data_IF_848007581050
#
_entry.id   IF_848007581050
#
_cell.length_a   1.000
_cell.length_b   1.000
_cell.length_c   1.000
_cell.angle_alpha   90.00
_cell.angle_beta   90.00
_cell.angle_gamma   90.00
#
_symmetry.space_group_name_H-M   'P 1'
#
loop_
_entity.id
_entity.type
_entity.pdbx_description
1 polymer ?
#
# COMPACT_ATOMS: atom_id res chain seq x y z
N UNK A 1 28.71 15.37 -2.86
CA UNK A 1 27.03 16.37 -3.77
C UNK A 1 26.93 16.58 -4.65
N UNK A 2 26.47 16.15 -5.47
CA UNK A 2 26.11 16.30 -7.24
C UNK A 2 25.68 18.06 -7.21
N UNK A 3 26.19 18.39 -8.30
CA UNK A 3 25.44 19.69 -9.08
C UNK A 3 24.81 19.93 -10.26
N UNK A 4 23.88 20.59 -10.78
CA UNK A 4 23.39 20.55 -12.27
C UNK A 4 24.83 20.94 -12.96
N UNK A 5 25.09 19.82 -13.69
CA UNK A 5 26.25 20.03 -15.57
C UNK A 5 27.54 19.01 -14.91
N UNK A 6 27.23 18.51 -13.46
CA UNK A 6 28.08 17.03 -13.15
C UNK A 6 27.93 16.17 -14.33
N UNK A 7 29.24 15.83 -14.98
CA UNK A 7 29.13 14.57 -15.60
C UNK A 7 29.18 13.32 -14.65
N UNK A 8 28.29 12.09 -14.72
CA UNK A 8 28.47 11.02 -13.81
C UNK A 8 28.50 9.85 -14.70
N UNK A 9 28.79 8.54 -14.09
CA UNK A 9 28.66 7.16 -14.35
C UNK A 9 27.77 6.84 -14.05
N UNK A 10 26.52 6.15 -14.17
CA UNK A 10 25.27 5.75 -13.92
C UNK A 10 25.18 4.12 -14.69
N UNK A 11 24.19 3.33 -13.58
CA UNK A 11 23.91 1.96 -14.23
C UNK A 11 22.56 2.37 -14.21
N UNK A 12 21.96 1.38 -15.46
CA UNK A 12 20.35 1.72 -15.60
C UNK A 12 20.21 0.31 -14.93
N UNK A 13 19.09 0.65 -14.06
CA UNK A 13 18.06 -0.36 -13.37
C UNK A 13 16.59 -1.00 -14.03
N UNK A 14 16.15 0.00 -14.79
CA UNK A 14 14.91 -0.03 -15.59
C UNK A 14 14.48 0.37 -16.54
N UNK A 15 13.69 -0.21 -17.48
CA UNK A 15 13.34 0.72 -18.87
C UNK A 15 12.03 0.59 -18.74
N UNK A 16 10.87 1.64 -18.35
CA UNK A 16 9.76 1.41 -19.37
C UNK A 16 9.61 2.48 -20.73
N UNK A 17 9.19 1.42 -21.37
CA UNK A 17 9.28 2.44 -22.64
C UNK A 17 7.78 2.81 -23.49
N UNK A 18 6.67 2.47 -22.08
CA UNK A 18 5.28 2.92 -23.12
C UNK A 18 5.31 4.33 -22.01
N UNK A 19 6.18 4.29 -20.65
CA UNK A 19 5.94 5.58 -19.95
C UNK A 19 7.26 6.90 -20.54
N UNK A 20 8.55 6.11 -20.88
CA UNK A 20 9.60 6.81 -21.56
C UNK A 20 10.11 7.38 -19.75
N UNK A 21 10.28 6.26 -19.05
CA UNK A 21 11.39 6.10 -17.82
C UNK A 21 11.91 5.20 -17.96
N UNK A 22 13.05 5.86 -17.38
CA UNK A 22 14.71 4.99 -16.84
C UNK A 22 15.34 4.96 -15.32
N UNK A 23 14.97 4.05 -14.82
CA UNK A 23 15.40 3.62 -13.35
C UNK A 23 16.47 4.12 -13.02
N UNK A 24 17.88 4.67 -12.72
CA UNK A 24 19.31 5.06 -12.70
C UNK A 24 19.79 5.00 -11.03
N UNK A 25 21.16 4.51 -11.16
CA UNK A 25 21.79 4.40 -9.53
C UNK A 25 23.27 4.75 -9.82
N UNK A 26 23.66 5.56 -9.15
CA UNK A 26 25.44 6.15 -8.97
C UNK A 26 25.96 4.90 -8.51
N UNK A 27 25.26 3.58 -7.91
CA UNK A 27 26.06 2.61 -7.06
C UNK A 27 26.07 1.64 -7.69
N UNK A 28 26.76 1.30 -7.95
CA UNK A 28 27.60 0.18 -8.69
C UNK A 28 27.46 -1.05 -8.52
N UNK A 29 27.70 -1.49 -7.16
CA UNK A 29 27.22 -2.12 -6.66
C UNK A 29 25.66 -3.15 -6.37
N UNK A 30 24.79 -2.32 -6.85
CA UNK A 30 23.53 -2.16 -6.47
C UNK A 30 22.96 -3.15 -7.66
N UNK A 31 22.39 -4.45 -7.40
CA UNK A 31 21.85 -5.79 -8.41
C UNK A 31 20.24 -5.43 -9.19
N UNK A 32 20.14 -5.06 -10.25
CA UNK A 32 18.57 -4.43 -10.52
C UNK A 32 17.97 -5.81 -10.40
N UNK A 33 16.74 -5.22 -9.70
CA UNK A 33 15.94 -6.04 -8.96
C UNK A 33 15.53 -6.00 -7.79
N UNK A 34 16.28 -5.77 -7.13
CA UNK A 34 15.71 -5.44 -5.40
C UNK A 34 15.27 -4.27 -5.39
N UNK A 35 15.56 -3.13 -6.05
CA UNK A 35 14.40 -1.85 -5.78
C UNK A 35 13.44 -1.88 -5.98
N UNK A 36 12.38 -3.00 -6.62
CA UNK A 36 10.97 -3.42 -7.01
C UNK A 36 10.00 -3.35 -5.84
N UNK A 37 10.48 -4.04 -4.46
CA UNK A 37 9.56 -4.49 -3.68
C UNK A 37 9.23 -2.96 -2.51
N UNK A 38 10.27 -2.25 -2.40
CA UNK A 38 10.33 -1.15 -1.70
C UNK A 38 9.43 0.52 -2.21
N UNK A 39 9.81 0.34 -3.69
CA UNK A 39 9.13 1.90 -4.25
C UNK A 39 8.05 1.32 -5.21
N UNK A 40 7.06 0.53 -5.28
CA UNK A 40 6.32 0.25 -5.77
C UNK A 40 4.72 0.57 -5.13
N UNK A 41 4.74 0.56 -4.17
CA UNK A 41 3.61 0.83 -3.05
C UNK A 41 2.34 1.45 -3.18
N UNK A 42 2.41 2.14 -4.90
CA UNK A 42 1.41 3.25 -5.44
C UNK A 42 -0.17 2.56 -5.90
N UNK A 43 0.00 1.44 -5.34
CA UNK A 43 -1.27 0.70 -5.75
C UNK A 43 -1.84 0.13 -4.42
N UNK A 44 -2.89 1.11 -4.02
CA UNK A 44 -4.44 0.59 -3.59
C UNK A 44 -4.46 -0.06 -2.70
N UNK A 45 -4.42 0.54 -1.17
CA UNK A 45 -5.34 -0.71 -0.10
C UNK A 45 -6.79 -0.13 -0.11
N UNK A 46 -7.25 -1.22 -0.85
CA UNK A 46 -8.95 -1.34 -0.86
C UNK A 46 -8.70 -1.62 0.42
N UNK A 47 -9.32 -0.82 1.63
CA UNK A 47 -9.12 -0.75 3.22
C UNK A 47 -9.96 -1.45 3.05
N UNK A 48 -10.47 -2.87 3.27
CA UNK A 48 -11.19 -4.18 3.47
C UNK A 48 -12.87 -3.71 3.28
N UNK A 49 -13.23 -4.19 2.01
CA UNK A 49 -14.70 -4.51 2.49
C UNK A 49 -14.70 -5.48 3.11
N UNK A 50 -15.03 -5.34 4.06
CA UNK A 50 -15.39 -5.54 6.00
C UNK A 50 -16.78 -5.91 5.38
N UNK A 51 -16.85 -7.37 4.87
CA UNK A 51 -18.35 -8.23 4.61
C UNK A 51 -18.98 -8.63 5.56
N UNK A 52 -19.94 -8.18 5.45
CA UNK A 52 -21.07 -9.05 6.28
C UNK A 52 -20.99 -8.83 7.86
N UNK A 53 -21.13 -7.32 8.44
CA UNK A 53 -21.87 -7.40 9.74
C UNK A 53 -23.31 -8.43 9.23
N UNK A 54 -23.45 -9.37 9.90
CA UNK A 54 -25.10 -10.23 10.00
C UNK A 54 -25.66 -8.70 10.67
N UNK A 55 -27.00 -8.56 10.78
CA UNK A 55 -27.40 -7.46 11.72
C UNK A 55 -28.11 -8.60 12.14
N UNK A 56 -27.99 -8.16 13.84
CA UNK A 56 -28.20 -8.90 14.83
C UNK A 56 -30.29 -8.86 14.72
N UNK A 57 -30.69 -9.57 14.36
CA UNK A 57 -32.45 -9.57 15.01
C UNK A 57 -33.32 -10.69 15.58
N UNK A 58 -33.99 -10.94 15.94
CA UNK A 58 -34.78 -10.29 17.40
C UNK A 58 -34.96 -11.28 18.08
N UNK A 59 -34.67 -11.76 19.24
CA UNK A 59 -35.46 -12.40 20.05
C UNK A 59 -34.72 -12.95 21.47
N UNK A 60 -33.88 -12.36 22.16
CA UNK A 60 -32.79 -12.58 23.43
C UNK A 60 -33.31 -11.35 24.11
N UNK A 61 -33.97 -9.93 23.86
CA UNK A 61 -33.99 -9.17 24.51
C UNK A 61 -36.23 -9.41 25.49
N UNK A 62 -35.95 -10.75 25.31
CA UNK A 62 -37.69 -10.90 26.15
C UNK A 62 -37.32 -11.92 27.43
N UNK A 63 -36.25 -11.38 28.04
CA UNK A 63 -36.21 -12.26 29.57
C UNK A 63 -35.75 -11.18 30.85
N UNK A 64 -36.22 -10.92 31.69
CA UNK A 64 -35.54 -10.45 32.86
C UNK A 64 -36.00 -8.64 32.81
N UNK A 65 -36.83 -8.13 33.49
CA UNK A 65 -36.70 -8.15 35.17
C UNK A 65 -38.71 -7.99 35.05
N UNK A 66 -39.31 -8.19 36.46
CA UNK A 66 -40.22 -8.18 36.78
C UNK A 66 -41.14 -6.50 37.64
N UNK A 67 -42.29 -6.68 38.03
CA UNK A 67 -43.00 -4.96 38.13
C UNK A 67 -42.03 -4.80 39.10
N UNK A 68 -42.84 -3.27 38.96
CA UNK A 68 -43.39 -2.32 40.55
C UNK A 68 -43.72 -1.29 39.98
N UNK A 69 -45.52 -1.15 40.09
CA UNK A 69 -46.34 0.07 39.61
C UNK A 69 -46.29 0.97 40.94
N UNK A 70 -46.47 2.50 40.69
CA UNK A 70 -47.17 3.33 40.95
C UNK A 70 -48.04 4.05 40.26
#
# INVERSE_FOLDING_TARGET
>A
MVKAGDIVKVKVMEVDLPRKRIALTMRLDEQPGDSNARRGGGQERPQGNRRLRKPPNPAVARRSLPATAR
#
